data_IF_463283936218
#
_entry.id   IF_463283936218
#
_cell.length_a   1.000
_cell.length_b   1.000
_cell.length_c   1.000
_cell.angle_alpha   90.00
_cell.angle_beta   90.00
_cell.angle_gamma   90.00
#
_symmetry.space_group_name_H-M   'P 1'
#
loop_
_entity.id
_entity.type
_entity.pdbx_description
1 polymer ?
#
# COMPACT_ATOMS: atom_id res chain seq x y z
N UNK A 1 -17.35 16.09 0.13
CA UNK A 1 -16.34 15.92 1.11
C UNK A 1 -16.96 14.62 2.34
N UNK A 2 -16.88 13.35 1.65
CA UNK A 2 -17.17 12.30 2.79
C UNK A 2 -16.15 11.66 2.67
N UNK A 3 -15.74 11.13 3.92
CA UNK A 3 -14.85 9.53 4.33
C UNK A 3 -13.11 10.39 4.51
N UNK A 4 -12.81 11.53 5.08
CA UNK A 4 -11.52 11.45 5.34
C UNK A 4 -11.19 10.43 6.64
N UNK A 5 -10.46 9.35 6.45
CA UNK A 5 -10.25 8.23 7.24
C UNK A 5 -9.05 9.14 8.23
N UNK A 6 -9.17 9.18 9.66
CA UNK A 6 -7.75 9.57 10.09
C UNK A 6 -6.76 7.78 10.38
N UNK A 7 -6.37 7.89 9.95
CA UNK A 7 -5.08 7.30 10.34
C UNK A 7 -4.02 7.94 11.04
N UNK A 8 -4.18 8.18 12.39
CA UNK A 8 -3.76 8.40 13.48
C UNK A 8 -3.00 6.70 14.02
N UNK A 9 -1.56 7.15 14.04
CA UNK A 9 -0.53 5.94 14.44
C UNK A 9 0.10 6.10 15.11
N UNK A 10 -0.82 6.80 16.57
CA UNK A 10 -0.72 6.80 18.37
C UNK A 10 0.79 7.57 18.31
N UNK A 11 1.86 7.19 17.36
CA UNK A 11 3.38 7.53 17.87
C UNK A 11 4.19 8.50 16.71
N UNK A 12 3.67 9.16 15.65
CA UNK A 12 3.69 10.57 14.87
C UNK A 12 3.21 11.73 15.72
N UNK A 13 3.97 12.88 15.49
CA UNK A 13 3.85 13.74 16.34
C UNK A 13 3.29 14.83 15.74
N UNK A 14 2.58 14.02 14.57
CA UNK A 14 1.13 14.94 13.67
C UNK A 14 0.73 13.98 12.70
N UNK A 15 -0.63 13.94 12.88
CA UNK A 15 -1.94 12.60 12.15
C UNK A 15 -1.49 12.93 10.50
N UNK A 16 -2.19 12.19 9.84
CA UNK A 16 -1.73 11.72 8.77
C UNK A 16 -3.14 11.84 8.09
N UNK A 17 -4.22 12.88 7.34
CA UNK A 17 -5.39 12.96 6.82
C UNK A 17 -5.18 12.15 5.32
N UNK A 18 -5.92 10.89 5.14
CA UNK A 18 -6.52 10.35 4.00
C UNK A 18 -7.76 10.72 3.47
N UNK A 19 -7.80 11.24 2.09
CA UNK A 19 -9.04 11.49 1.54
C UNK A 19 -9.57 10.84 0.47
N UNK A 20 -10.92 10.71 -0.29
CA UNK A 20 -10.63 10.56 -1.48
C UNK A 20 -11.11 11.12 -2.29
N UNK A 21 -10.52 11.51 -3.64
CA UNK A 21 -11.30 12.08 -4.36
C UNK A 21 -11.30 12.09 -5.75
N UNK A 22 -12.68 11.12 -5.83
CA UNK A 22 -12.74 10.50 -7.04
C UNK A 22 -12.33 9.30 -7.37
N UNK A 23 -10.89 9.49 -7.72
CA UNK A 23 -10.22 7.96 -8.68
C UNK A 23 -9.02 8.01 -7.85
N UNK A 24 -8.76 9.40 -7.34
CA UNK A 24 -7.56 9.27 -6.84
C UNK A 24 -7.26 9.61 -5.65
N UNK A 25 -6.35 9.28 -4.54
CA UNK A 25 -6.43 9.67 -3.53
C UNK A 25 -5.52 10.35 -3.20
N UNK A 26 -5.84 11.09 -2.05
CA UNK A 26 -5.34 12.52 -1.43
C UNK A 26 -4.84 12.09 -0.28
N UNK A 27 -3.54 12.67 0.34
CA UNK A 27 -3.30 12.61 2.13
C UNK A 27 -2.48 14.19 2.01
N UNK A 28 -2.51 14.60 3.20
CA UNK A 28 -2.02 15.49 4.25
C UNK A 28 -1.17 15.43 5.71
N UNK A 29 -0.58 15.64 5.81
CA UNK A 29 0.22 15.50 7.53
C UNK A 29 1.32 16.88 7.28
N UNK A 30 1.21 17.90 8.38
CA UNK A 30 2.21 18.42 9.30
C UNK A 30 3.27 17.95 8.96
N UNK A 31 3.72 16.49 8.89
CA UNK A 31 5.03 16.16 9.01
C UNK A 31 5.98 16.19 7.84
N UNK A 32 7.15 16.30 7.93
CA UNK A 32 7.98 16.66 6.86
C UNK A 32 8.27 15.30 5.92
N UNK A 33 8.18 13.92 6.99
CA UNK A 33 8.28 12.75 7.07
C UNK A 33 7.12 11.76 7.35
N UNK A 34 6.08 10.93 6.63
CA UNK A 34 5.22 10.44 6.94
C UNK A 34 6.01 8.81 7.37
N UNK A 35 5.83 8.63 8.22
CA UNK A 35 6.06 7.23 9.22
C UNK A 35 4.74 6.46 9.03
N UNK A 36 4.58 5.99 8.38
CA UNK A 36 3.34 4.89 8.86
C UNK A 36 3.01 4.15 9.80
N UNK A 37 3.21 4.61 11.00
CA UNK A 37 2.92 3.12 12.19
C UNK A 37 2.89 1.83 11.90
N UNK A 38 3.57 1.04 12.44
CA UNK A 38 3.27 -0.34 12.10
C UNK A 38 2.91 -1.18 11.12
N UNK A 39 1.40 -0.62 10.83
CA UNK A 39 0.77 -1.45 10.05
C UNK A 39 0.08 -0.80 8.59
N UNK A 40 0.09 -0.81 7.47
CA UNK A 40 -0.78 -0.89 6.30
C UNK A 40 -1.74 -1.75 5.48
N UNK A 41 -2.18 -2.82 6.77
CA UNK A 41 -3.22 -3.45 6.15
C UNK A 41 -4.65 -2.94 6.05
N UNK A 42 -5.19 -3.81 5.05
CA UNK A 42 -6.23 -3.30 4.25
C UNK A 42 -6.84 -1.77 3.88
N UNK A 43 -5.92 -0.95 3.67
CA UNK A 43 -5.79 0.82 3.96
C UNK A 43 -6.45 1.21 2.63
N UNK A 44 -7.01 0.29 1.40
CA UNK A 44 -7.40 0.75 0.48
C UNK A 44 -8.64 -0.48 -0.11
N UNK A 45 -8.63 -1.32 1.26
CA UNK A 45 -9.50 -2.53 1.09
C UNK A 45 -11.16 -2.14 0.27
N UNK A 46 -11.53 -3.17 -0.76
CA UNK A 46 -12.26 -2.81 -1.14
C UNK A 46 -12.71 -1.25 -1.97
N UNK A 47 -11.79 -0.43 -2.52
CA UNK A 47 -11.01 0.85 -2.87
C UNK A 47 -11.12 0.40 -4.72
N UNK A 48 -12.42 -0.10 -5.17
CA UNK A 48 -12.76 -0.63 -6.70
C UNK A 48 -12.69 0.59 -7.52
N UNK A 49 -12.41 1.42 -7.29
CA UNK A 49 -12.21 3.19 -8.57
C UNK A 49 -11.14 4.00 -8.18
N UNK A 50 -10.19 3.41 -7.44
CA UNK A 50 -8.77 3.58 -6.90
C UNK A 50 -8.26 3.03 -8.72
N UNK A 51 -7.70 4.04 -9.26
CA UNK A 51 -6.90 4.31 -10.42
C UNK A 51 -5.55 4.73 -9.91
N UNK A 52 -5.28 5.95 -9.22
CA UNK A 52 -4.14 6.69 -8.71
C UNK A 52 -3.70 6.69 -7.23
N UNK A 53 -2.35 6.25 -7.23
CA UNK A 53 -1.67 5.79 -5.92
C UNK A 53 -0.41 6.73 -6.11
N UNK A 54 -0.29 7.21 -6.83
CA UNK A 54 0.89 8.58 -7.35
C UNK A 54 1.27 9.64 -5.62
N UNK A 55 0.19 9.47 -4.64
CA UNK A 55 -0.05 10.09 -3.41
C UNK A 55 1.10 8.84 -2.79
N UNK A 56 0.97 8.22 -2.74
CA UNK A 56 1.85 7.25 -1.84
C UNK A 56 3.62 7.47 -1.88
N UNK A 57 3.69 7.91 -3.06
CA UNK A 57 5.14 7.90 -3.60
C UNK A 57 6.52 8.24 -2.32
N UNK A 58 5.92 8.86 -1.68
CA UNK A 58 6.30 9.50 -0.15
C UNK A 58 6.49 9.34 0.59
N UNK A 59 6.04 8.22 0.92
CA UNK A 59 5.80 7.38 2.58
C UNK A 59 7.03 6.68 2.86
N UNK A 60 7.14 6.75 4.17
CA UNK A 60 7.93 6.20 4.82
C UNK A 60 7.57 4.87 5.65
N UNK A 61 7.58 3.68 4.99
CA UNK A 61 7.29 2.53 4.96
C UNK A 61 8.28 1.84 5.81
N UNK A 62 9.32 2.37 6.27
CA UNK A 62 10.55 1.33 6.68
C UNK A 62 10.53 1.03 7.96
N UNK A 63 9.49 1.11 8.81
CA UNK A 63 8.53 0.80 10.47
C UNK A 63 7.14 -0.51 10.32
N UNK A 64 7.12 -0.47 8.59
CA UNK A 64 5.69 -1.34 8.45
C UNK A 64 5.86 -2.74 8.79
N UNK A 65 5.13 -3.12 9.35
CA UNK A 65 5.86 -4.86 9.85
C UNK A 65 4.31 -6.05 9.14
N UNK A 66 3.18 -5.01 8.64
CA UNK A 66 1.82 -5.59 8.07
C UNK A 66 1.50 -4.71 7.07
N UNK A 67 1.52 -5.19 5.55
CA UNK A 67 0.93 -4.76 4.28
C UNK A 67 -0.01 -5.75 3.49
N UNK A 68 -0.89 -6.59 4.84
CA UNK A 68 -1.56 -7.91 3.80
C UNK A 68 -2.91 -7.10 3.61
N UNK A 69 -3.33 -7.18 2.77
CA UNK A 69 -5.02 -6.68 2.02
C UNK A 69 -4.99 -5.21 1.33
N UNK A 70 -3.43 -4.52 1.50
CA UNK A 70 -3.54 -3.25 1.41
C UNK A 70 -4.30 -2.71 0.17
N UNK A 71 -4.55 -3.67 -0.98
CA UNK A 71 -5.25 -3.37 -2.05
C UNK A 71 -6.22 -4.16 -2.63
N UNK A 72 -6.39 -4.71 -1.75
CA UNK A 72 -7.70 -5.88 -1.84
C UNK A 72 -9.07 -5.21 -2.66
N UNK A 73 -9.05 -6.32 -3.76
CA UNK A 73 -10.43 -5.59 -4.15
C UNK A 73 -10.52 -4.29 -4.71
N UNK A 74 -9.07 -3.53 -5.44
CA UNK A 74 -8.92 -2.18 -6.46
C UNK A 74 -8.97 -2.88 -7.99
N UNK A 75 -9.76 -3.26 -8.66
CA UNK A 75 -10.17 -3.80 -9.52
C UNK A 75 -9.75 -3.00 -10.64
N UNK A 76 -9.81 -1.61 -10.51
CA UNK A 76 -9.12 -0.84 -11.34
C UNK A 76 -7.53 -0.28 -11.43
N UNK A 77 -7.02 -0.57 -10.33
CA UNK A 77 -5.57 -0.02 -10.19
C UNK A 77 -4.99 -0.89 -11.05
N UNK A 78 -3.86 -0.47 -11.98
CA UNK A 78 -3.00 -0.52 -13.23
C UNK A 78 -1.47 -0.16 -12.93
N UNK A 79 -0.48 0.72 -12.32
CA UNK A 79 0.09 1.04 -12.04
C UNK A 79 0.60 1.00 -11.05
N UNK A 80 2.06 0.41 -10.46
CA UNK A 80 2.91 0.39 -8.78
C UNK A 80 3.91 1.00 -8.94
N UNK A 81 4.08 1.95 -10.07
CA UNK A 81 5.49 2.72 -9.94
C UNK A 81 5.45 4.01 -8.91
N UNK A 82 4.33 4.22 -7.88
CA UNK A 82 4.25 5.05 -6.64
C UNK A 82 5.08 4.05 -5.57
N UNK A 83 5.09 2.87 -5.57
CA UNK A 83 5.44 2.03 -4.63
C UNK A 83 7.18 1.63 -5.20
N UNK A 84 7.64 1.92 -6.21
CA UNK A 84 9.01 1.35 -6.60
C UNK A 84 9.74 1.54 -5.47
N UNK A 85 9.56 2.31 -4.52
CA UNK A 85 10.48 2.91 -3.52
C UNK A 85 10.39 2.54 -1.97
N UNK A 86 9.49 1.53 -1.72
CA UNK A 86 8.48 1.33 -0.43
C UNK A 86 9.92 0.63 0.29
N UNK A 87 9.86 0.62 1.50
CA UNK A 87 11.06 0.03 2.28
C UNK A 87 10.15 -1.48 3.08
N UNK A 88 10.46 -2.29 2.33
CA UNK A 88 9.45 -3.29 2.49
C UNK A 88 10.17 -4.41 3.53
N UNK A 89 11.48 -3.90 3.96
CA UNK A 89 12.58 -4.91 4.57
C UNK A 89 12.29 -5.31 5.87
N UNK A 90 11.56 -4.94 6.82
CA UNK A 90 10.74 -5.07 8.27
C UNK A 90 8.92 -5.75 7.70
N UNK A 91 8.56 -5.95 6.58
CA UNK A 91 7.23 -6.89 6.44
C UNK A 91 7.28 -8.10 6.86
N UNK A 92 6.27 -8.22 8.02
CA UNK A 92 6.08 -9.95 8.32
C UNK A 92 4.96 -10.41 7.22
N UNK A 93 3.81 -9.24 7.02
CA UNK A 93 2.77 -9.89 6.31
C UNK A 93 2.56 -9.30 5.07
N UNK A 94 2.25 -10.08 3.74
CA UNK A 94 1.99 -9.33 2.49
C UNK A 94 0.87 -9.98 1.76
N UNK A 95 -0.44 -10.87 2.62
CA UNK A 95 -1.33 -11.68 2.56
C UNK A 95 -2.30 -10.64 1.47
N UNK A 96 -2.86 -11.42 0.47
CA UNK A 96 -3.75 -10.96 -0.31
C UNK A 96 -3.86 -9.44 -0.78
N UNK A 97 -2.51 -8.52 -0.50
CA UNK A 97 -2.42 -7.17 -0.75
C UNK A 97 -2.70 -6.86 -1.91
N UNK A 98 -2.87 -7.58 -3.20
CA UNK A 98 -3.34 -7.56 -4.58
C UNK A 98 -4.31 -7.95 -5.06
N UNK A 99 -5.42 -8.84 -4.21
CA UNK A 99 -5.95 -10.28 -4.44
C UNK A 99 -6.94 -9.09 -5.00
N UNK A 100 -7.48 -9.55 -6.08
CA UNK A 100 -8.80 -9.29 -7.09
C UNK A 100 -8.47 -7.47 -7.60
N UNK A 101 -7.16 -7.47 -7.97
CA UNK A 101 -6.66 -6.45 -8.78
C UNK A 101 -6.94 -6.69 -10.01
N UNK A 102 -7.95 -7.02 -10.37
CA UNK A 102 -8.18 -7.24 -11.86
C UNK A 102 -7.50 -6.73 -12.94
N UNK A 103 -7.71 -5.72 -12.98
CA UNK A 103 -6.55 -4.92 -13.92
C UNK A 103 -5.26 -4.55 -14.21
N UNK A 104 -5.08 -5.24 -12.91
CA UNK A 104 -2.88 -4.99 -12.24
C UNK A 104 -2.15 -6.01 -13.66
N UNK A 105 -2.07 -6.00 -13.82
CA UNK A 105 -0.96 -6.61 -14.98
C UNK A 105 0.61 -6.86 -14.97
N UNK A 106 1.03 -5.60 -14.41
CA UNK A 106 2.13 -5.56 -14.42
C UNK A 106 2.71 -5.27 -12.95
N UNK A 107 3.75 -6.18 -12.29
CA UNK A 107 4.31 -5.67 -11.14
C UNK A 107 5.67 -5.19 -10.99
N UNK A 108 6.66 -5.55 -12.23
CA UNK A 108 8.29 -5.34 -11.91
C UNK A 108 8.40 -3.86 -11.07
N UNK A 109 7.24 -2.99 -11.00
CA UNK A 109 7.44 -1.75 -9.89
C UNK A 109 8.06 -2.29 -8.50
N UNK A 110 7.47 -3.76 -8.14
CA UNK A 110 7.75 -4.31 -6.84
C UNK A 110 9.33 -5.07 -6.74
N UNK A 111 10.36 -4.99 -8.01
CA UNK A 111 11.75 -5.55 -7.85
C UNK A 111 12.01 -5.33 -7.47
N UNK A 112 12.40 -4.19 -6.24
CA UNK A 112 13.41 -3.68 -5.34
C UNK A 112 12.89 -4.06 -3.80
N UNK A 113 11.73 -4.64 -3.42
CA UNK A 113 11.21 -4.93 -2.41
C UNK A 113 12.01 -6.26 -1.90
N UNK A 114 12.36 -6.19 -0.37
CA UNK A 114 12.33 -7.13 0.60
C UNK A 114 11.98 -7.87 1.31
N UNK A 115 11.28 -9.46 0.79
CA UNK A 115 10.23 -10.07 1.02
C UNK A 115 11.57 -11.10 1.99
N UNK A 116 12.26 -10.75 2.38
CA UNK A 116 13.17 -12.20 3.30
C UNK A 116 12.72 -12.59 4.76
N UNK A 117 11.85 -11.32 5.01
CA UNK A 117 11.41 -11.22 6.79
C UNK A 117 9.77 -11.91 6.38
N UNK A 118 8.96 -11.96 5.11
CA UNK A 118 7.51 -12.04 4.95
C UNK A 118 7.17 -13.76 5.24
N UNK A 119 6.35 -13.68 6.47
CA UNK A 119 6.42 -15.33 6.26
C UNK A 119 4.90 -15.17 6.12
N UNK A 120 3.86 -14.77 5.24
CA UNK A 120 2.90 -15.02 4.51
C UNK A 120 2.39 -13.61 3.44
N UNK A 121 2.87 -14.80 2.49
CA UNK A 121 2.09 -13.94 0.70
C UNK A 121 1.35 -15.04 0.58
N UNK A 122 0.54 -15.18 1.04
CA UNK A 122 -0.94 -16.32 0.41
C UNK A 122 -1.55 -14.91 -0.55
N UNK A 123 -2.23 -15.54 -1.84
CA UNK A 123 -3.09 -15.04 -2.57
C UNK A 123 -2.53 -13.56 -2.63
N UNK A 124 -1.29 -12.77 -2.84
CA UNK A 124 -0.72 -11.58 -2.81
C UNK A 124 -0.55 -11.08 -4.06
N UNK A 125 -1.27 -11.94 -5.61
CA UNK A 125 -0.78 -12.04 -6.67
C UNK A 125 -2.73 -11.54 -7.29
N UNK A 126 -2.54 -10.49 -8.59
CA UNK A 126 -3.39 -10.59 -9.73
C UNK A 126 -3.40 -12.15 -10.48
N UNK A 127 -2.03 -12.71 -10.93
CA UNK A 127 -2.34 -14.28 -10.88
C UNK A 127 -0.21 -14.43 -10.43
N UNK A 128 0.18 -15.19 -9.23
CA UNK A 128 1.34 -15.62 -9.45
C UNK A 128 2.72 -14.63 -9.53
N UNK A 129 3.32 -14.35 -8.93
CA UNK A 129 4.74 -13.74 -9.48
C UNK A 129 5.49 -15.21 -9.52
N UNK A 130 6.33 -14.73 -10.69
CA UNK A 130 6.80 -16.09 -11.27
C UNK A 130 8.43 -15.97 -10.68
N UNK A 131 8.68 -16.31 -9.81
CA UNK A 131 10.34 -16.89 -9.12
C UNK A 131 11.26 -15.87 -9.06
N UNK A 132 11.34 -14.65 -9.03
CA UNK A 132 12.12 -13.80 -8.85
C UNK A 132 12.06 -12.84 -7.72
N UNK A 133 11.31 -13.30 -6.33
CA UNK A 133 11.21 -12.46 -5.47
C UNK A 133 12.07 -12.94 -3.96
#
# INVERSE_FOLDING_TARGET
>A
MTDANVISDGNSETPIYLWRDGTTLKWWSKAENVNVVYSLASLFYGYQSLTDISGLADWNTESATSMSGMFWNCYKLTDLNALKNWKTGSVTNMSGMFQRCESLTDLSALGSWKTGKVTDMSDMSATAINSQI
#
